data_IF_407812338686
#
_entry.id   IF_407812338686
#
_cell.length_a   1.000
_cell.length_b   1.000
_cell.length_c   1.000
_cell.angle_alpha   90.00
_cell.angle_beta   90.00
_cell.angle_gamma   90.00
#
_symmetry.space_group_name_H-M   'P 1'
#
loop_
_entity.id
_entity.type
_entity.pdbx_description
1 polymer ?
#
# COMPACT_ATOMS: atom_id res chain seq x y z
N UNK A 1 3.92 -3.02 4.89
CA UNK A 1 3.23 -2.90 3.50
C UNK A 1 3.94 -2.76 2.26
N UNK A 2 3.90 -3.20 1.04
CA UNK A 2 4.95 -3.69 -0.06
C UNK A 2 5.02 -1.62 -0.26
N UNK A 3 4.45 -0.49 0.48
CA UNK A 3 4.59 0.49 -0.18
C UNK A 3 5.23 2.01 1.05
N UNK A 4 5.85 2.23 0.70
CA UNK A 4 6.63 3.65 1.60
C UNK A 4 6.14 4.76 1.98
N UNK A 5 5.06 5.30 2.72
CA UNK A 5 4.89 6.30 3.28
C UNK A 5 5.69 7.50 2.93
N UNK A 6 5.38 8.45 2.17
CA UNK A 6 6.06 9.88 2.29
C UNK A 6 6.42 10.24 3.42
N UNK A 7 7.65 10.88 3.78
CA UNK A 7 7.72 11.48 5.07
C UNK A 7 6.97 12.64 4.92
N UNK A 8 6.47 12.91 6.10
CA UNK A 8 5.51 13.92 6.18
C UNK A 8 3.88 13.80 6.51
N UNK A 9 3.65 12.68 5.12
CA UNK A 9 1.87 12.17 5.10
C UNK A 9 1.95 11.28 5.94
N UNK A 10 2.73 10.47 6.45
CA UNK A 10 2.06 9.22 8.02
C UNK A 10 0.87 9.34 8.32
N UNK A 11 0.85 10.49 9.08
CA UNK A 11 -0.51 10.83 9.43
C UNK A 11 -1.91 10.69 8.39
N UNK A 12 -1.58 11.58 7.28
CA UNK A 12 -2.48 11.74 6.64
C UNK A 12 -2.68 10.14 5.85
N UNK A 13 -2.16 9.20 5.46
CA UNK A 13 -2.09 8.08 5.39
C UNK A 13 -2.68 7.29 6.24
N UNK A 14 -2.41 6.74 7.22
CA UNK A 14 -3.21 6.44 8.64
C UNK A 14 -4.61 6.65 8.94
N UNK A 15 -5.20 8.17 8.77
CA UNK A 15 -6.27 8.83 8.22
C UNK A 15 -7.30 7.93 7.22
N UNK A 16 -6.53 8.35 6.28
CA UNK A 16 -6.98 7.55 4.75
C UNK A 16 -7.39 6.56 5.25
N UNK A 17 -6.55 5.37 5.25
CA UNK A 17 -6.76 3.53 5.80
C UNK A 17 -8.25 3.66 7.22
N UNK A 18 -7.53 4.72 8.17
CA UNK A 18 -8.87 4.50 9.03
C UNK A 18 -10.61 4.85 8.72
N UNK A 19 -10.31 6.19 7.67
CA UNK A 19 -11.62 6.13 7.54
C UNK A 19 -12.26 5.49 6.17
N UNK A 20 -11.45 4.68 5.58
CA UNK A 20 -11.81 3.79 4.61
C UNK A 20 -11.99 1.97 5.24
N UNK A 21 -11.60 1.61 6.30
CA UNK A 21 -11.34 0.61 6.83
C UNK A 21 -12.18 0.59 7.97
N UNK A 22 -12.65 1.19 8.21
CA UNK A 22 -13.97 1.52 9.95
C UNK A 22 -15.06 1.05 9.47
N UNK A 23 -15.56 -0.06 10.24
CA UNK A 23 -16.86 -0.48 10.03
C UNK A 23 -16.59 -1.53 8.89
N UNK A 24 -15.96 -2.04 8.45
CA UNK A 24 -15.78 -2.64 7.03
C UNK A 24 -14.81 -3.72 6.93
N UNK A 25 -15.49 -5.08 6.83
CA UNK A 25 -14.55 -6.50 6.58
C UNK A 25 -13.31 -5.75 5.58
N UNK A 26 -12.27 -6.20 5.50
CA UNK A 26 -11.17 -6.34 4.74
C UNK A 26 -10.73 -7.45 5.08
N UNK A 27 -9.67 -7.68 3.70
CA UNK A 27 -9.15 -8.49 3.49
C UNK A 27 -7.59 -8.27 3.71
N UNK A 28 -6.69 -9.27 3.92
CA UNK A 28 -4.96 -8.76 4.04
C UNK A 28 -4.66 -10.26 3.28
N UNK A 29 -3.75 -9.83 2.35
CA UNK A 29 -2.93 -10.95 1.33
C UNK A 29 -1.53 -10.97 1.52
N UNK A 30 -0.69 -11.81 2.28
CA UNK A 30 0.42 -11.68 2.36
C UNK A 30 1.46 -12.23 0.99
N UNK A 31 2.41 -11.11 0.31
CA UNK A 31 3.39 -11.88 -0.47
C UNK A 31 4.57 -12.96 0.09
N UNK A 32 4.75 -13.72 -0.59
CA UNK A 32 5.69 -14.98 -0.57
C UNK A 32 7.37 -14.38 0.50
N UNK A 33 7.69 -12.98 0.18
CA UNK A 33 8.07 -12.45 1.43
C UNK A 33 7.40 -11.67 2.33
N UNK A 34 7.45 -12.63 3.51
CA UNK A 34 6.26 -12.05 4.61
C UNK A 34 6.75 -10.66 5.56
N UNK A 35 8.00 -10.48 5.45
CA UNK A 35 8.67 -9.15 6.02
C UNK A 35 9.93 -8.84 5.43
N UNK A 36 9.72 -6.85 5.33
CA UNK A 36 10.91 -6.66 4.79
C UNK A 36 12.59 -6.49 5.97
N UNK A 37 13.80 -5.98 5.91
CA UNK A 37 14.95 -5.86 6.32
C UNK A 37 14.28 -4.89 8.01
N UNK A 38 13.63 -4.84 8.36
CA UNK A 38 13.26 -4.29 9.76
C UNK A 38 11.95 -4.67 10.21
N UNK A 39 12.00 -5.84 9.41
CA UNK A 39 10.50 -6.95 10.34
C UNK A 39 9.62 -6.27 10.43
N UNK A 40 9.31 -5.26 9.46
CA UNK A 40 7.63 -4.86 9.09
C UNK A 40 6.83 -6.11 7.93
N UNK A 41 5.82 -6.54 8.51
CA UNK A 41 4.82 -7.45 7.44
C UNK A 41 4.13 -7.01 6.42
N UNK A 42 5.16 -7.08 5.03
CA UNK A 42 4.71 -6.89 3.82
C UNK A 42 3.42 -7.51 3.46
N UNK A 43 2.32 -6.62 2.84
CA UNK A 43 0.71 -7.25 3.05
C UNK A 43 0.08 -6.23 2.11
N UNK A 44 -0.88 -6.64 1.27
CA UNK A 44 -1.92 -6.05 0.67
C UNK A 44 -2.92 -6.11 1.11
N UNK A 45 -3.27 -4.83 1.33
CA UNK A 45 -5.10 -4.48 2.15
C UNK A 45 -6.05 -4.18 0.94
N UNK A 46 -6.74 -5.45 0.95
CA UNK A 46 -8.48 -5.10 0.22
C UNK A 46 -9.52 -4.53 1.05
N UNK A 47 -10.54 -4.14 0.33
CA UNK A 47 -11.61 -3.84 0.93
C UNK A 47 -12.97 -5.04 0.42
N UNK A 48 -13.60 -5.19 1.19
CA UNK A 48 -14.92 -6.15 0.47
C UNK A 48 -15.02 -6.18 -0.98
N UNK A 49 -15.36 -4.38 -1.55
CA UNK A 49 -15.52 -4.49 -2.90
C UNK A 49 -14.51 -4.72 -3.78
N UNK A 50 -13.34 -5.36 -3.54
CA UNK A 50 -12.12 -5.84 -4.16
C UNK A 50 -10.91 -4.41 -4.40
N UNK A 51 -11.67 -3.08 -3.57
CA UNK A 51 -10.79 -2.02 -3.66
C UNK A 51 -9.04 -2.17 -3.15
N UNK A 52 -8.18 -1.74 -4.05
CA UNK A 52 -7.07 -2.14 -3.81
C UNK A 52 -6.69 -0.81 -2.50
N UNK A 53 -6.23 -0.90 -1.61
CA UNK A 53 -5.64 0.18 -0.63
C UNK A 53 -4.49 0.84 -1.07
N UNK A 54 -3.40 -0.09 -1.20
CA UNK A 54 -2.45 0.09 -1.63
C UNK A 54 -2.08 1.14 -3.07
N UNK A 55 -2.95 0.62 -3.44
CA UNK A 55 -2.63 1.39 -5.13
C UNK A 55 -3.54 3.11 -4.95
N UNK A 56 -4.81 2.88 -4.02
CA UNK A 56 -5.16 3.91 -3.57
C UNK A 56 -4.57 4.95 -2.75
N UNK A 57 -3.43 4.78 -1.95
CA UNK A 57 -2.52 5.46 -1.39
C UNK A 57 -1.57 6.08 -2.55
N UNK A 58 -0.95 5.13 -3.07
CA UNK A 58 -0.35 5.60 -4.10
C UNK A 58 -0.92 6.92 -5.12
N UNK A 59 -1.95 6.49 -5.48
CA UNK A 59 -2.65 7.56 -6.44
C UNK A 59 -3.10 8.77 -5.84
N UNK A 60 -3.37 9.07 -4.42
CA UNK A 60 -3.82 10.17 -3.80
C UNK A 60 -2.15 10.89 -3.23
N UNK A 61 -0.81 9.92 -3.59
CA UNK A 61 0.29 10.52 -3.13
C UNK A 61 0.43 10.55 -1.22
N UNK A 62 -0.12 9.94 -0.90
CA UNK A 62 0.06 9.53 0.52
C UNK A 62 1.27 8.07 0.47
N UNK A 63 1.32 7.34 0.08
CA UNK A 63 2.80 6.28 0.20
C UNK A 63 3.12 6.05 -1.48
N UNK A 64 4.86 6.00 -1.79
CA UNK A 64 4.99 5.72 -3.17
C UNK A 64 5.83 4.29 -3.14
N UNK A 65 5.49 4.00 -3.97
CA UNK A 65 6.33 2.35 -4.65
C UNK A 65 8.26 2.20 -3.68
N UNK A 66 7.64 1.23 -3.20
CA UNK A 66 9.21 0.70 -2.34
C UNK A 66 10.06 0.20 -3.35
N UNK A 67 10.96 0.78 -3.91
CA UNK A 67 12.27 0.10 -5.02
C UNK A 67 13.26 -0.91 -4.18
N UNK A 68 13.45 -0.69 -3.26
CA UNK A 68 13.97 -1.81 -1.73
C UNK A 68 13.95 -3.38 -2.82
N UNK A 69 13.28 -3.57 -2.87
CA UNK A 69 12.74 -4.94 -3.47
C UNK A 69 12.14 -6.21 -4.63
N UNK A 70 12.28 -6.50 -4.94
CA UNK A 70 12.18 -6.66 -6.08
C UNK A 70 11.14 -8.11 -6.05
N UNK A 71 9.38 -7.18 -5.67
CA UNK A 71 8.33 -8.16 -5.36
C UNK A 71 7.23 -8.29 -6.37
N UNK A 72 7.19 -9.36 -6.81
CA UNK A 72 5.90 -10.01 -7.85
C UNK A 72 4.93 -8.56 -8.18
N UNK A 73 5.05 -8.07 -7.50
CA UNK A 73 3.79 -6.59 -8.12
C UNK A 73 4.80 -4.86 -8.22
N UNK A 74 5.63 -5.06 -8.21
CA UNK A 74 6.77 -3.69 -8.63
C UNK A 74 6.36 -3.33 -9.73
N UNK A 75 6.85 -4.04 -10.51
CA UNK A 75 6.12 -3.95 -11.89
C UNK A 75 4.81 -3.07 -12.08
N UNK A 76 3.59 -3.30 -11.34
CA UNK A 76 2.39 -2.88 -11.43
C UNK A 76 1.84 -1.88 -10.35
N UNK A 77 2.93 -1.77 -9.53
CA UNK A 77 2.96 -0.46 -8.35
C UNK A 77 3.32 0.67 -9.48
N UNK A 78 4.74 1.05 -10.29
CA UNK A 78 5.34 1.57 -10.79
C UNK A 78 4.19 2.62 -11.98
N UNK A 79 3.47 1.38 -12.64
CA UNK A 79 2.96 2.14 -13.20
C UNK A 79 1.58 2.49 -13.06
N UNK A 80 1.10 2.48 -12.08
CA UNK A 80 0.20 3.57 -11.05
C UNK A 80 0.75 4.55 -10.66
N UNK A 81 1.92 4.53 -10.54
CA UNK A 81 2.75 5.78 -10.03
C UNK A 81 3.01 6.89 -11.38
N UNK A 82 3.64 6.22 -12.37
CA UNK A 82 3.81 7.11 -13.60
C UNK A 82 2.05 7.42 -14.29
N UNK A 83 1.09 6.57 -14.13
CA UNK A 83 -0.32 6.80 -14.62
C UNK A 83 -0.75 8.23 -13.95
N UNK A 84 -0.65 8.12 -12.74
CA UNK A 84 -1.24 9.54 -11.41
C UNK A 84 -0.70 10.62 -11.68
N UNK A 85 0.21 11.29 -13.07
CA UNK A 85 0.68 12.29 -13.40
C UNK A 85 -0.25 13.01 -14.71
#
# INVERSE_FOLDING_TARGET
MDVKPIKGKVFDAKQFIAKKTKGRKVFLKYDAIEFDNNKNRLCYLYLKSKTFINTHLIKIRLAKTDNSFDYKKYKRFLKYEESSV
#
